data_IF_954714303990
#
_entry.id   IF_954714303990
#
_cell.length_a   1.000
_cell.length_b   1.000
_cell.length_c   1.000
_cell.angle_alpha   90.00
_cell.angle_beta   90.00
_cell.angle_gamma   90.00
#
_symmetry.space_group_name_H-M   'P 1'
#
loop_
_entity.id
_entity.type
_entity.pdbx_description
1 polymer ?
#
# COMPACT_ATOMS: atom_id res chain seq x y z
N UNK A 1 15.00 -5.82 -12.81
CA UNK A 1 14.61 -7.04 -12.24
C UNK A 1 12.95 -6.29 -11.43
N UNK A 2 12.32 -7.88 -12.32
CA UNK A 2 10.69 -7.81 -12.49
C UNK A 2 10.43 -7.99 -10.71
N UNK A 3 9.68 -7.04 -10.43
CA UNK A 3 8.83 -7.04 -8.89
C UNK A 3 8.28 -8.16 -8.82
N UNK A 4 7.88 -8.76 -9.64
CA UNK A 4 6.82 -9.79 -9.52
C UNK A 4 7.64 -11.15 -8.45
N UNK A 5 8.70 -11.15 -7.74
CA UNK A 5 8.88 -11.85 -6.78
C UNK A 5 8.86 -11.53 -5.89
N UNK A 6 8.13 -10.52 -5.30
CA UNK A 6 8.16 -9.70 -3.83
C UNK A 6 6.78 -9.82 -3.27
N UNK A 7 5.77 -10.78 -3.84
CA UNK A 7 4.33 -11.05 -2.93
C UNK A 7 4.50 -11.48 -1.82
N UNK A 8 5.59 -12.05 -1.27
CA UNK A 8 5.98 -13.17 0.02
C UNK A 8 5.68 -11.79 0.87
N UNK A 9 6.53 -10.60 0.23
CA UNK A 9 7.53 -9.32 1.13
C UNK A 9 6.38 -8.23 1.38
N UNK A 10 5.36 -8.35 0.86
CA UNK A 10 3.96 -7.59 1.35
C UNK A 10 2.56 -8.15 1.31
N UNK A 11 1.79 -8.47 2.28
CA UNK A 11 0.42 -9.12 2.67
C UNK A 11 0.20 -7.89 1.46
N UNK A 12 -0.47 -8.15 0.81
CA UNK A 12 -1.72 -6.77 0.13
C UNK A 12 -3.19 -7.67 0.78
N UNK A 13 -3.49 -6.82 2.44
CA UNK A 13 -4.69 -6.54 2.69
C UNK A 13 -5.57 -5.68 2.03
N UNK A 14 -6.35 -6.16 0.86
CA UNK A 14 -7.64 -5.40 0.57
C UNK A 14 -8.79 -5.55 2.04
N UNK A 15 -9.20 -4.41 2.04
CA UNK A 15 -10.37 -4.89 3.62
C UNK A 15 -11.68 -5.05 2.42
N UNK A 16 -11.60 -5.20 1.22
CA UNK A 16 -12.73 -5.21 0.13
C UNK A 16 -13.11 -6.73 -0.05
N UNK A 17 -14.09 -7.63 -0.21
CA UNK A 17 -14.25 -8.72 -0.80
C UNK A 17 -14.48 -8.63 -2.04
N UNK A 18 -13.39 -8.98 -2.84
CA UNK A 18 -13.18 -8.70 -3.96
C UNK A 18 -14.31 -9.93 -4.95
N UNK A 19 -14.63 -10.83 -4.75
CA UNK A 19 -15.35 -12.03 -5.19
C UNK A 19 -17.16 -11.46 -4.69
N UNK A 20 -17.08 -10.60 -3.97
CA UNK A 20 -18.87 -10.59 -3.77
C UNK A 20 -19.01 -8.94 -4.18
N UNK A 21 -17.87 -7.96 -4.21
CA UNK A 21 -17.98 -7.07 -5.29
C UNK A 21 -17.59 -7.45 -7.10
N UNK A 22 -17.49 -8.28 -7.52
CA UNK A 22 -17.51 -8.89 -8.57
C UNK A 22 -18.59 -9.13 -8.67
N UNK A 23 -19.55 -9.48 -7.83
CA UNK A 23 -21.13 -10.78 -7.94
C UNK A 23 -22.03 -9.22 -7.79
N UNK A 24 -21.79 -8.46 -7.19
CA UNK A 24 -22.48 -7.19 -7.12
C UNK A 24 -22.39 -6.11 -8.24
N UNK A 25 -21.54 -6.61 -8.98
CA UNK A 25 -21.64 -5.78 -10.39
C UNK A 25 -21.53 -6.88 -11.93
N UNK A 26 -22.04 -7.70 -11.52
CA UNK A 26 -21.97 -8.69 -12.56
C UNK A 26 -23.02 -8.53 -13.57
N UNK A 27 -23.93 -7.89 -13.71
CA UNK A 27 -25.22 -6.52 -14.46
C UNK A 27 -24.64 -5.94 -15.09
N UNK A 28 -23.66 -4.80 -14.74
CA UNK A 28 -23.36 -3.63 -14.58
C UNK A 28 -22.96 -3.24 -16.29
N UNK A 29 -23.72 -2.62 -16.95
CA UNK A 29 -23.46 -1.99 -18.30
C UNK A 29 -22.02 -1.59 -18.61
N UNK A 30 -20.99 -1.64 -17.81
CA UNK A 30 -19.59 -0.93 -18.20
C UNK A 30 -19.02 -2.60 -17.69
N UNK A 31 -19.19 -3.75 -18.27
CA UNK A 31 -18.35 -4.83 -17.74
C UNK A 31 -16.75 -5.08 -18.15
N UNK A 32 -16.88 -4.27 -19.32
CA UNK A 32 -15.18 -3.93 -18.87
C UNK A 32 -13.97 -3.33 -18.09
N UNK A 33 -14.49 -2.30 -17.77
CA UNK A 33 -14.09 -1.41 -16.79
C UNK A 33 -14.31 -2.23 -15.54
N UNK A 34 -15.46 -2.97 -14.91
CA UNK A 34 -15.37 -3.47 -13.61
C UNK A 34 -14.37 -4.58 -13.69
N UNK A 35 -14.59 -5.30 -14.89
CA UNK A 35 -13.10 -6.70 -14.81
C UNK A 35 -12.22 -5.59 -14.73
N UNK A 36 -11.87 -4.34 -15.40
CA UNK A 36 -10.17 -3.78 -15.13
C UNK A 36 -10.32 -3.45 -13.29
N UNK A 37 -11.16 -3.20 -12.70
CA UNK A 37 -10.77 -2.73 -11.61
C UNK A 37 -10.97 -4.09 -10.05
N UNK A 38 -11.57 -5.03 -10.68
CA UNK A 38 -11.63 -6.16 -10.09
C UNK A 38 -10.03 -7.08 -10.17
N UNK A 39 -10.26 -7.11 -11.29
CA UNK A 39 -8.49 -7.55 -11.28
C UNK A 39 -7.73 -6.48 -10.88
N UNK A 40 -7.37 -5.35 -10.68
CA UNK A 40 -6.68 -4.54 -10.20
C UNK A 40 -6.62 -4.73 -8.45
N UNK A 41 -7.77 -4.99 -8.03
CA UNK A 41 -7.88 -5.14 -6.36
C UNK A 41 -7.02 -6.47 -5.83
N UNK A 42 -7.63 -7.53 -6.91
CA UNK A 42 -6.58 -8.88 -7.00
C UNK A 42 -5.07 -9.03 -6.56
N UNK A 43 -4.53 -8.10 -8.01
CA UNK A 43 -2.95 -7.95 -8.20
C UNK A 43 -2.49 -6.20 -7.92
N UNK A 44 -3.17 -5.82 -7.75
CA UNK A 44 -3.00 -4.31 -7.50
C UNK A 44 -2.45 -3.57 -8.37
N UNK A 45 -2.79 -2.19 -8.48
CA UNK A 45 -3.30 -1.34 -9.62
C UNK A 45 -1.93 -0.82 -10.25
N UNK A 46 -0.62 -1.02 -9.74
CA UNK A 46 0.79 -0.67 -10.27
C UNK A 46 1.36 -1.36 -11.18
N UNK A 47 0.96 -2.66 -11.48
CA UNK A 47 1.18 -2.78 -12.89
C UNK A 47 0.69 -2.02 -14.26
N UNK A 48 -0.58 -1.86 -14.20
CA UNK A 48 -1.41 -0.77 -14.81
C UNK A 48 -1.04 0.75 -14.95
N UNK A 49 -0.08 1.51 -13.88
CA UNK A 49 -0.31 2.86 -13.66
C UNK A 49 1.11 3.47 -14.65
N UNK A 50 0.59 4.07 -15.80
CA UNK A 50 1.72 4.87 -16.97
C UNK A 50 2.60 5.32 -16.25
N UNK A 51 4.24 5.06 -15.60
CA UNK A 51 4.71 5.83 -15.30
C UNK A 51 5.82 6.56 -16.19
N UNK A 52 5.59 6.68 -17.50
CA UNK A 52 6.50 6.98 -18.36
C UNK A 52 6.34 8.43 -18.46
N UNK A 53 5.99 9.35 -17.72
CA UNK A 53 5.90 10.98 -17.91
C UNK A 53 7.18 11.36 -17.01
N UNK A 54 8.27 11.73 -17.83
CA UNK A 54 9.31 12.44 -18.00
C UNK A 54 8.94 13.88 -16.73
N UNK A 55 7.98 14.49 -17.00
CA UNK A 55 7.62 15.16 -16.01
C UNK A 55 7.36 15.00 -14.27
N UNK A 56 7.97 13.72 -13.61
CA UNK A 56 7.60 13.32 -12.46
C UNK A 56 9.60 13.00 -11.87
N UNK A 57 9.70 13.64 -10.38
CA UNK A 57 10.87 13.52 -9.91
C UNK A 57 11.26 12.12 -9.80
N UNK A 58 12.58 11.62 -10.27
CA UNK A 58 12.59 10.19 -9.87
C UNK A 58 12.05 9.43 -8.73
N UNK A 59 12.43 10.41 -7.27
CA UNK A 59 11.68 9.74 -6.32
C UNK A 59 11.08 11.25 -5.47
N UNK A 60 10.46 11.23 -4.84
CA UNK A 60 10.26 12.28 -3.48
C UNK A 60 10.08 11.24 -2.31
N UNK A 61 11.08 12.08 -1.47
CA UNK A 61 10.90 11.46 -0.11
C UNK A 61 9.88 12.21 0.87
N UNK A 62 8.51 11.43 1.11
CA UNK A 62 8.04 12.32 1.81
C UNK A 62 8.22 11.69 3.27
N UNK A 63 9.19 11.21 3.86
CA UNK A 63 9.49 10.72 4.79
C UNK A 63 9.22 11.30 5.95
N UNK A 64 10.06 12.49 5.84
CA UNK A 64 10.35 13.89 7.11
C UNK A 64 8.85 14.58 6.86
N UNK A 65 7.82 14.55 7.12
CA UNK A 65 6.67 14.98 8.22
C UNK A 65 6.80 14.88 9.65
N UNK A 66 7.60 15.37 10.49
CA UNK A 66 7.51 15.83 11.87
C UNK A 66 5.68 16.02 12.45
N UNK A 67 5.26 15.01 13.30
CA UNK A 67 4.03 15.86 13.85
C UNK A 67 4.19 17.45 14.49
N UNK A 68 2.85 17.88 14.09
CA UNK A 68 3.54 19.72 14.45
C UNK A 68 2.63 19.96 16.04
N UNK A 69 2.04 18.75 16.56
CA UNK A 69 1.75 19.62 17.75
C UNK A 69 1.84 17.67 18.87
N UNK A 70 1.51 17.72 19.76
CA UNK A 70 1.22 16.52 20.79
C UNK A 70 -0.11 16.13 20.38
N UNK A 71 -0.84 16.72 20.22
CA UNK A 71 -2.34 15.61 19.71
C UNK A 71 -2.19 14.97 18.31
N UNK A 72 -1.05 15.17 17.26
CA UNK A 72 -0.95 14.77 16.33
C UNK A 72 -0.14 13.51 16.81
N UNK A 73 0.92 13.67 17.38
CA UNK A 73 1.66 12.15 18.03
C UNK A 73 0.38 11.25 18.43
N UNK A 74 -0.15 11.76 19.63
CA UNK A 74 -1.09 10.49 20.30
C UNK A 74 -2.32 10.22 18.89
N UNK A 75 -2.77 11.08 17.58
CA UNK A 75 -3.53 9.98 16.84
C UNK A 75 -2.74 9.21 16.12
N UNK A 76 -1.10 9.54 15.42
CA UNK A 76 -0.62 8.71 14.48
C UNK A 76 -0.19 7.56 15.47
N UNK A 77 -0.07 7.48 16.58
CA UNK A 77 0.26 6.47 17.83
C UNK A 77 -1.09 5.40 17.61
N UNK A 78 -2.11 5.96 18.07
CA UNK A 78 -3.33 5.29 17.97
C UNK A 78 -3.69 4.83 16.66
N UNK A 79 -3.44 4.94 15.68
CA UNK A 79 -3.77 4.69 14.42
C UNK A 79 -2.53 3.36 13.73
N UNK A 80 -1.25 3.95 14.53
CA UNK A 80 -0.61 2.62 14.11
C UNK A 80 -0.86 1.66 15.01
N UNK A 81 -0.97 1.40 16.50
CA UNK A 81 -1.50 0.88 17.45
C UNK A 81 -2.51 -0.20 16.88
N UNK A 82 -3.46 0.66 16.39
CA UNK A 82 -4.90 -0.07 15.56
C UNK A 82 -4.40 -0.75 14.37
N UNK A 83 -4.00 -0.23 13.42
CA UNK A 83 -3.49 -0.78 12.18
C UNK A 83 -2.47 -2.14 12.35
N UNK A 84 -1.30 -2.74 13.72
CA UNK A 84 -0.89 -3.51 13.64
C UNK A 84 -1.50 -4.76 14.40
N UNK A 85 -2.71 -4.13 15.79
CA UNK A 85 -4.19 -5.45 16.07
C UNK A 85 -4.49 -5.71 14.84
N UNK A 86 -4.46 -5.10 13.61
CA UNK A 86 -5.14 -5.64 12.60
C UNK A 86 -4.56 -6.93 11.89
N UNK A 87 -3.03 -6.79 11.78
CA UNK A 87 -2.25 -7.86 11.05
C UNK A 87 -2.35 -6.83 10.00
N UNK A 88 -2.48 -5.01 9.74
CA UNK A 88 -2.34 -4.67 8.70
C UNK A 88 -0.82 -4.17 7.89
N UNK A 89 0.41 -4.79 8.93
CA UNK A 89 1.62 -4.54 8.84
C UNK A 89 2.32 -5.30 8.54
N UNK A 90 3.01 -5.08 7.36
CA UNK A 90 4.05 -6.43 7.52
C UNK A 90 5.29 -6.59 8.59
N UNK A 91 6.04 -7.50 8.81
CA UNK A 91 6.64 -7.81 9.44
C UNK A 91 8.01 -6.79 9.03
N UNK A 92 9.23 -6.65 9.47
CA UNK A 92 10.03 -5.60 9.20
C UNK A 92 10.87 -6.62 8.25
N UNK A 93 11.32 -5.75 7.32
CA UNK A 93 11.82 -6.24 6.25
C UNK A 93 13.48 -7.06 7.07
N UNK A 94 13.80 -8.14 6.79
CA UNK A 94 14.65 -8.62 7.26
C UNK A 94 16.32 -8.11 7.09
N UNK A 95 17.46 -7.70 7.76
CA UNK A 95 18.64 -7.05 7.32
C UNK A 95 19.25 -6.97 6.28
N UNK A 96 19.24 -8.32 5.40
CA UNK A 96 20.14 -9.18 4.12
C UNK A 96 19.28 -7.90 2.77
N UNK A 97 17.88 -7.92 3.21
CA UNK A 97 17.23 -7.02 2.19
C UNK A 97 17.43 -5.93 2.29
N UNK A 98 18.41 -5.22 1.38
CA UNK A 98 18.67 -3.77 1.60
C UNK A 98 17.15 -3.10 0.74
N UNK A 99 16.12 -2.39 1.50
CA UNK A 99 14.99 -1.74 0.91
C UNK A 99 15.51 -0.54 0.31
N UNK A 100 15.31 -0.28 -0.63
CA UNK A 100 14.97 1.09 -1.14
C UNK A 100 14.33 2.08 0.17
N UNK A 101 14.57 3.17 0.34
CA UNK A 101 14.33 3.76 1.46
C UNK A 101 12.96 4.00 1.55
N UNK A 102 11.94 4.12 0.86
CA UNK A 102 10.31 4.13 0.99
C UNK A 102 9.80 3.28 2.26
N UNK A 103 10.33 2.38 2.70
CA UNK A 103 9.11 1.63 3.61
C UNK A 103 10.34 1.40 4.94
N UNK A 104 10.61 2.70 5.71
CA UNK A 104 11.25 2.07 7.23
C UNK A 104 10.53 3.32 7.88
N UNK A 105 8.85 2.69 8.43
CA UNK A 105 7.96 3.23 9.61
C UNK A 105 9.25 2.64 10.50
N UNK A 106 9.79 3.23 10.87
CA UNK A 106 10.57 2.80 12.26
C UNK A 106 11.26 3.75 12.48
N UNK A 107 11.08 5.77 12.39
CA UNK A 107 12.04 6.41 13.50
C UNK A 107 11.72 6.19 15.16
N UNK A 108 12.89 5.73 15.51
CA UNK A 108 12.94 5.38 17.07
C UNK A 108 12.43 6.75 17.84
N UNK A 109 11.37 6.71 18.42
CA UNK A 109 10.94 7.77 19.29
C UNK A 109 11.02 7.84 20.51
N UNK A 110 12.01 8.70 21.71
CA UNK A 110 12.40 8.87 22.77
C UNK A 110 10.88 8.80 23.09
#
# INVERSE_FOLDING_TARGET
MPLQTLFHLFDIACPINVDQFEQLLADHLNCPFVASICNSLHTGFWPWANTSQDEFPLSCDYSYSPPKCSNEVVFICQQVLGKVALHCFSEPLRPDLSASPSMLCQSHIP
#
